data_IF_088716008934
#
_entry.id   IF_088716008934
#
_cell.length_a   1.000
_cell.length_b   1.000
_cell.length_c   1.000
_cell.angle_alpha   90.00
_cell.angle_beta   90.00
_cell.angle_gamma   90.00
#
_symmetry.space_group_name_H-M   'P 1'
#
loop_
_entity.id
_entity.type
_entity.pdbx_description
1 polymer ?
#
# COMPACT_ATOMS: atom_id res chain seq x y z
N UNK A 1 -68.60 -13.26 -46.27
CA UNK A 1 -69.83 -13.98 -44.85
C UNK A 1 -68.75 -14.41 -43.94
N UNK A 2 -68.82 -13.86 -42.50
CA UNK A 2 -68.09 -14.46 -41.28
C UNK A 2 -66.77 -13.75 -41.20
N UNK A 3 -66.52 -12.46 -40.47
CA UNK A 3 -67.12 -12.06 -39.17
C UNK A 3 -65.88 -13.37 -38.34
N UNK A 4 -65.19 -12.83 -37.41
CA UNK A 4 -64.86 -12.41 -36.06
C UNK A 4 -63.18 -12.90 -35.95
N UNK A 5 -62.13 -12.34 -35.04
CA UNK A 5 -62.92 -11.33 -33.76
C UNK A 5 -61.49 -11.71 -33.18
N UNK A 6 -60.57 -9.80 -33.17
CA UNK A 6 -60.40 -9.29 -31.72
C UNK A 6 -59.82 -10.33 -30.58
N UNK A 7 -58.37 -9.40 -30.32
CA UNK A 7 -57.96 -8.83 -29.17
C UNK A 7 -56.78 -8.08 -29.35
N UNK A 8 -57.21 -6.97 -28.46
CA UNK A 8 -56.24 -5.51 -28.65
C UNK A 8 -55.62 -5.57 -27.14
N UNK A 9 -54.21 -4.70 -27.39
CA UNK A 9 -54.18 -3.76 -26.16
C UNK A 9 -52.69 -3.53 -26.50
N UNK A 10 -51.88 -2.38 -26.94
CA UNK A 10 -52.24 -1.20 -26.22
C UNK A 10 -50.82 -1.15 -24.81
N UNK A 11 -49.47 -1.06 -25.29
CA UNK A 11 -49.00 0.06 -25.05
C UNK A 11 -48.50 0.57 -23.57
N UNK A 12 -47.01 0.42 -23.54
CA UNK A 12 -46.58 1.55 -22.95
C UNK A 12 -45.04 1.54 -23.37
N UNK A 13 -44.86 2.92 -23.65
CA UNK A 13 -43.40 3.21 -23.70
C UNK A 13 -42.54 3.94 -22.10
N UNK A 14 -41.65 3.25 -21.57
CA UNK A 14 -40.85 4.27 -20.86
C UNK A 14 -39.63 3.77 -21.13
N UNK A 15 -38.57 4.66 -20.88
CA UNK A 15 -37.61 5.48 -20.95
C UNK A 15 -36.62 4.90 -19.99
N UNK A 16 -35.75 4.48 -20.47
CA UNK A 16 -34.63 3.51 -19.35
C UNK A 16 -33.44 4.81 -19.50
N UNK A 17 -33.00 5.12 -18.68
CA UNK A 17 -32.11 6.43 -18.42
C UNK A 17 -30.86 5.96 -18.66
N UNK A 18 -29.65 7.06 -18.66
CA UNK A 18 -28.59 6.12 -18.53
C UNK A 18 -28.10 6.32 -17.24
N UNK A 19 -28.10 5.43 -15.98
CA UNK A 19 -27.53 5.74 -14.85
C UNK A 19 -26.01 5.77 -14.94
N UNK A 20 -25.58 6.59 -14.75
CA UNK A 20 -24.36 6.57 -14.49
C UNK A 20 -24.07 6.30 -13.14
N UNK A 21 -23.61 4.98 -12.86
CA UNK A 21 -22.79 4.34 -11.36
C UNK A 21 -21.89 5.41 -10.92
N UNK A 22 -21.82 5.66 -9.77
CA UNK A 22 -21.10 6.45 -8.94
C UNK A 22 -19.84 5.17 -8.74
N UNK A 23 -18.68 5.91 -8.92
CA UNK A 23 -17.64 4.78 -8.61
C UNK A 23 -17.12 5.52 -7.26
N UNK A 24 -17.82 4.33 -6.44
CA UNK A 24 -17.65 4.30 -4.77
C UNK A 24 -16.05 4.66 -4.81
N UNK A 25 -15.87 5.64 -4.72
CA UNK A 25 -14.46 6.02 -4.16
C UNK A 25 -14.23 5.27 -2.52
N UNK A 26 -13.28 4.13 -2.49
CA UNK A 26 -13.81 3.38 -1.33
C UNK A 26 -11.90 4.30 -0.66
N UNK A 27 -12.20 5.40 -0.29
CA UNK A 27 -11.83 5.97 0.69
C UNK A 27 -12.05 5.49 2.09
N UNK A 28 -11.17 4.45 2.65
CA UNK A 28 -11.73 4.34 4.65
C UNK A 28 -12.08 5.30 4.88
N UNK A 29 -12.95 5.52 5.56
CA UNK A 29 -13.62 6.86 6.45
C UNK A 29 -12.32 6.82 7.92
N UNK A 30 -11.49 5.86 8.07
CA UNK A 30 -10.69 5.32 9.31
C UNK A 30 -9.15 6.12 8.87
N UNK A 31 -8.78 6.71 9.44
CA UNK A 31 -6.90 6.65 9.77
C UNK A 31 -6.20 5.87 10.75
N UNK A 32 -6.95 4.14 9.91
CA UNK A 32 -6.26 3.20 10.25
C UNK A 32 -6.03 2.16 8.77
N UNK A 33 -4.71 1.89 9.31
CA UNK A 33 -3.67 1.35 7.98
C UNK A 33 -4.56 0.00 7.34
N UNK A 34 -4.64 0.44 6.03
CA UNK A 34 -4.75 -0.51 5.40
C UNK A 34 -3.62 -1.37 5.04
N UNK A 35 -3.95 -2.81 4.84
CA UNK A 35 -2.91 -3.79 4.66
C UNK A 35 -3.31 -4.60 3.53
N UNK A 36 -3.19 -5.14 2.31
CA UNK A 36 -3.24 -5.72 1.11
C UNK A 36 -2.33 -6.80 1.32
N UNK A 37 -2.90 -8.23 1.09
CA UNK A 37 -1.64 -9.35 1.71
C UNK A 37 -1.73 -10.08 0.44
N UNK A 38 -0.94 -10.43 -0.97
CA UNK A 38 -0.62 -10.61 -2.30
C UNK A 38 -0.39 -11.95 -2.40
N UNK A 39 -1.07 -13.09 -2.89
CA UNK A 39 -0.14 -14.27 -3.21
C UNK A 39 -0.20 -14.74 -4.22
N UNK A 40 0.68 -14.50 -5.60
CA UNK A 40 0.96 -14.82 -6.69
C UNK A 40 1.16 -16.04 -6.96
N UNK A 41 0.75 -16.51 -8.14
CA UNK A 41 1.07 -18.00 -9.30
C UNK A 41 2.21 -18.48 -9.10
N UNK A 42 2.57 -19.42 -7.66
CA UNK A 42 3.97 -20.09 -8.45
C UNK A 42 4.67 -21.45 -8.23
N UNK A 43 3.11 -21.93 -9.05
CA UNK A 43 3.37 -23.61 -9.45
C UNK A 43 3.32 -24.33 -7.58
N UNK A 44 4.02 -25.06 -7.73
CA UNK A 44 4.25 -25.96 -6.72
C UNK A 44 4.45 -25.07 -5.03
N UNK A 45 4.82 -23.92 -5.03
CA UNK A 45 5.38 -23.32 -4.02
C UNK A 45 4.21 -22.85 -3.32
N UNK A 46 3.04 -22.48 -4.27
CA UNK A 46 1.88 -21.64 -4.24
C UNK A 46 1.22 -22.17 -2.79
N UNK A 47 0.96 -23.24 -2.48
CA UNK A 47 0.76 -23.60 -1.26
C UNK A 47 1.34 -23.26 -0.12
N UNK A 48 2.57 -23.14 0.06
CA UNK A 48 3.39 -22.85 1.30
C UNK A 48 3.32 -21.39 1.40
N UNK A 49 2.86 -20.47 0.01
CA UNK A 49 3.12 -18.83 0.04
C UNK A 49 1.67 -18.40 0.74
N UNK A 50 0.75 -19.30 0.24
CA UNK A 50 -0.56 -19.07 0.93
C UNK A 50 -0.57 -19.02 2.76
N UNK A 51 -0.20 -20.12 3.28
CA UNK A 51 0.30 -20.80 4.13
C UNK A 51 0.98 -19.41 5.16
N UNK A 52 1.87 -18.79 4.57
CA UNK A 52 2.77 -18.15 4.95
C UNK A 52 2.24 -16.33 5.32
N UNK A 53 1.46 -15.85 3.97
CA UNK A 53 0.25 -15.06 4.06
C UNK A 53 -0.62 -15.13 4.96
N UNK A 54 -1.29 -16.29 5.30
CA UNK A 54 -2.65 -16.54 6.31
C UNK A 54 -1.60 -16.37 7.91
N UNK A 55 -0.12 -16.24 7.77
CA UNK A 55 0.63 -15.96 9.04
C UNK A 55 0.54 -14.43 9.26
N UNK A 56 0.91 -13.89 8.08
CA UNK A 56 0.73 -12.34 7.76
C UNK A 56 -0.33 -11.89 8.35
N UNK A 57 -1.45 -12.39 7.52
CA UNK A 57 -2.88 -12.11 8.10
C UNK A 57 -3.40 -12.22 9.34
N UNK A 58 -2.85 -13.28 9.73
CA UNK A 58 -3.31 -13.43 11.26
C UNK A 58 -2.78 -12.22 12.34
N UNK A 59 -1.61 -11.66 11.73
CA UNK A 59 -0.32 -11.01 12.79
C UNK A 59 -1.38 -9.17 11.99
N UNK A 60 -1.64 -9.14 10.95
CA UNK A 60 -1.81 -8.15 10.90
C UNK A 60 -3.35 -8.03 11.11
N UNK A 61 -4.31 -8.46 11.11
CA UNK A 61 -5.53 -8.68 12.17
C UNK A 61 -5.59 -8.49 13.94
N UNK A 62 -4.43 -7.73 14.16
CA UNK A 62 -3.87 -8.05 15.27
C UNK A 62 -4.54 -6.09 15.90
N UNK A 63 -3.80 -5.62 14.61
CA UNK A 63 -3.26 -4.09 14.56
C UNK A 63 -4.76 -3.24 13.90
N UNK A 64 -5.26 -3.86 12.82
CA UNK A 64 -6.04 -2.93 11.96
C UNK A 64 -7.20 -4.28 11.65
N UNK A 65 -8.53 -3.98 11.06
CA UNK A 65 -9.67 -4.45 10.86
C UNK A 65 -9.75 -4.42 8.99
N UNK A 66 -8.89 -3.41 8.60
CA UNK A 66 -8.82 -3.51 7.22
C UNK A 66 -7.73 -4.36 6.25
N UNK A 67 -7.99 -5.43 6.30
CA UNK A 67 -7.11 -6.27 5.90
C UNK A 67 -7.60 -7.24 4.34
N UNK A 68 -7.12 -7.01 3.27
CA UNK A 68 -7.75 -7.53 2.38
C UNK A 68 -6.53 -8.52 1.78
N UNK A 69 -7.09 -9.63 1.46
CA UNK A 69 -6.21 -10.82 0.86
C UNK A 69 -6.60 -11.05 -0.12
N UNK A 70 -5.54 -10.99 -1.41
CA UNK A 70 -5.83 -11.37 -2.60
C UNK A 70 -4.62 -12.48 -3.49
N UNK A 71 -5.20 -13.28 -3.59
CA UNK A 71 -4.58 -15.14 -3.49
C UNK A 71 -4.70 -15.73 -4.80
N UNK A 72 -3.60 -16.39 -5.36
CA UNK A 72 -3.73 -17.46 -6.55
C UNK A 72 -4.85 -18.28 -6.08
N UNK A 73 -5.54 -18.96 -6.78
CA UNK A 73 -5.81 -18.92 -8.13
C UNK A 73 -6.34 -17.41 -8.65
N UNK A 74 -6.57 -16.46 -7.77
CA UNK A 74 -7.74 -15.47 -8.29
C UNK A 74 -6.77 -14.07 -8.19
N UNK A 75 -5.61 -14.12 -7.68
CA UNK A 75 -4.44 -12.93 -7.66
C UNK A 75 -4.25 -12.13 -9.05
N UNK A 76 -5.27 -11.69 -9.95
CA UNK A 76 -5.32 -10.97 -10.98
C UNK A 76 -5.01 -9.28 -10.93
N UNK A 77 -4.08 -8.96 -12.07
CA UNK A 77 -3.88 -7.37 -11.94
C UNK A 77 -4.96 -6.60 -11.53
N UNK A 78 -5.93 -7.01 -12.34
CA UNK A 78 -6.76 -5.78 -11.73
C UNK A 78 -7.32 -6.19 -10.48
N UNK A 79 -7.21 -7.31 -9.58
CA UNK A 79 -7.86 -7.39 -8.53
C UNK A 79 -6.80 -6.85 -7.47
N UNK A 80 -5.16 -7.01 -7.73
CA UNK A 80 -4.47 -6.83 -7.25
C UNK A 80 -4.36 -5.08 -7.00
N UNK A 81 -4.17 -4.53 -8.22
CA UNK A 81 -4.27 -2.84 -8.68
C UNK A 81 -5.71 -2.17 -7.68
N UNK A 82 -6.59 -2.66 -7.93
CA UNK A 82 -7.94 -2.40 -7.03
C UNK A 82 -7.60 -2.61 -5.08
N UNK A 83 -7.24 -3.55 -5.35
CA UNK A 83 -7.26 -4.20 -4.01
C UNK A 83 -6.21 -3.21 -3.09
N UNK A 84 -5.15 -2.51 -3.75
CA UNK A 84 -3.86 -1.96 -3.76
C UNK A 84 -4.24 -0.58 -3.35
N UNK A 85 -5.33 -0.08 -3.58
CA UNK A 85 -6.05 1.95 -3.49
C UNK A 85 -6.04 1.88 -1.70
N UNK A 86 -5.05 3.11 -1.94
CA UNK A 86 -5.26 3.70 -0.21
C UNK A 86 -4.29 2.53 1.04
N UNK A 87 -3.74 1.52 0.22
CA UNK A 87 -3.01 0.73 1.17
C UNK A 87 -1.87 1.17 1.60
N UNK A 88 -1.49 1.48 3.04
CA UNK A 88 -0.56 1.87 3.74
C UNK A 88 0.42 0.92 3.85
N UNK A 89 0.20 -0.65 3.75
CA UNK A 89 0.83 -1.60 3.40
C UNK A 89 1.00 -2.72 2.74
N UNK A 90 1.81 -2.94 1.39
CA UNK A 90 1.35 -3.89 0.64
C UNK A 90 2.55 -5.29 0.61
N UNK A 91 2.04 -6.54 1.21
CA UNK A 91 2.76 -7.57 1.11
C UNK A 91 2.54 -8.37 -0.10
N UNK A 92 3.58 -8.55 -0.99
CA UNK A 92 3.76 -9.72 -1.43
C UNK A 92 4.89 -11.23 -1.87
N UNK A 93 3.87 -11.72 -1.74
CA UNK A 93 4.65 -13.46 -1.68
C UNK A 93 4.52 -13.79 -2.84
N UNK A 94 5.40 -14.41 -3.87
CA UNK A 94 5.62 -14.92 -5.16
C UNK A 94 6.47 -15.00 -6.07
N UNK A 95 6.51 -14.78 -7.30
CA UNK A 95 7.78 -15.05 -8.52
C UNK A 95 8.20 -13.59 -8.45
N UNK A 96 9.49 -13.73 -8.44
CA UNK A 96 10.41 -12.62 -8.63
C UNK A 96 10.79 -12.38 -9.60
N UNK A 97 10.89 -11.75 -11.10
CA UNK A 97 11.47 -11.41 -12.44
C UNK A 97 12.40 -10.06 -12.22
N UNK A 98 13.61 -9.92 -11.62
CA UNK A 98 14.30 -8.82 -11.48
C UNK A 98 14.96 -8.24 -12.69
N UNK A 99 15.57 -7.36 -12.44
CA UNK A 99 16.59 -6.90 -14.22
C UNK A 99 18.07 -6.52 -13.01
N UNK A 100 18.99 -6.71 -13.43
CA UNK A 100 19.62 -7.92 -14.25
C UNK A 100 19.38 -9.12 -14.03
N UNK A 101 18.81 -10.01 -14.92
CA UNK A 101 18.51 -11.64 -14.70
C UNK A 101 19.16 -12.40 -16.10
N UNK A 102 19.28 -14.03 -15.99
CA UNK A 102 19.54 -14.12 -17.01
C UNK A 102 18.49 -14.74 -18.73
N UNK A 103 17.48 -14.47 -17.71
CA UNK A 103 16.20 -14.02 -19.21
C UNK A 103 16.47 -13.15 -20.18
N UNK A 104 15.93 -13.10 -21.19
CA UNK A 104 15.70 -11.61 -21.92
C UNK A 104 15.27 -10.99 -21.77
N UNK A 105 16.41 -10.01 -22.07
CA UNK A 105 16.44 -8.30 -21.93
C UNK A 105 14.75 -8.10 -22.53
N UNK A 106 14.42 -7.25 -21.32
CA UNK A 106 12.66 -6.21 -21.22
C UNK A 106 13.13 -4.94 -21.24
N UNK A 107 14.03 -4.00 -22.62
CA UNK A 107 14.13 -2.95 -22.44
C UNK A 107 12.69 -1.76 -21.83
N UNK A 108 11.55 -2.40 -21.28
CA UNK A 108 10.59 -1.68 -21.22
C UNK A 108 10.44 -2.01 -19.94
N UNK A 109 10.82 -3.30 -18.82
CA UNK A 109 10.21 -3.67 -17.69
C UNK A 109 8.85 -4.34 -17.54
N UNK A 110 8.54 -4.79 -18.97
CA UNK A 110 7.00 -5.05 -19.03
C UNK A 110 6.93 -6.10 -18.08
N UNK A 111 7.97 -7.24 -17.92
CA UNK A 111 7.56 -8.34 -17.36
C UNK A 111 8.66 -8.13 -15.83
N UNK A 112 9.24 -7.51 -15.86
CA UNK A 112 10.44 -7.42 -14.83
C UNK A 112 10.03 -6.31 -13.72
N UNK A 113 10.98 -6.55 -12.38
CA UNK A 113 10.89 -5.60 -10.87
C UNK A 113 9.62 -5.81 -10.77
N UNK A 114 8.89 -6.55 -10.49
CA UNK A 114 7.01 -6.29 -10.73
C UNK A 114 6.58 -7.47 -9.68
N UNK A 115 5.33 -8.02 -10.07
CA UNK A 115 4.52 -8.92 -9.45
C UNK A 115 4.48 -10.06 -10.68
N UNK A 116 4.16 -11.31 -9.87
CA UNK A 116 3.86 -12.74 -10.56
C UNK A 116 2.83 -13.16 -10.09
N UNK A 117 1.68 -13.07 -11.01
CA UNK A 117 0.25 -13.00 -10.60
C UNK A 117 -0.17 -13.71 -11.49
N UNK A 118 -1.76 -14.96 -11.20
CA UNK A 118 -2.67 -15.44 -12.29
C UNK A 118 -2.80 -14.04 -13.62
N UNK A 119 -2.44 -14.91 -14.72
CA UNK A 119 -3.43 -14.13 -16.23
C UNK A 119 -4.84 -14.04 -16.26
N UNK A 120 -5.83 -15.39 -15.51
CA UNK A 120 -6.91 -15.17 -15.50
C UNK A 120 -7.43 -16.12 -14.18
N UNK A 121 -8.42 -15.15 -13.37
CA UNK A 121 -9.11 -15.55 -12.45
C UNK A 121 -9.61 -17.37 -12.36
N UNK A 122 -9.36 -17.94 -11.78
CA UNK A 122 -9.63 -19.38 -11.15
C UNK A 122 -9.13 -20.25 -11.90
N UNK A 123 -7.85 -19.92 -13.02
CA UNK A 123 -7.38 -20.98 -13.89
C UNK A 123 -6.20 -21.55 -13.37
N UNK A 124 -5.97 -21.71 -11.89
CA UNK A 124 -5.16 -22.47 -11.35
C UNK A 124 -3.49 -21.84 -10.55
N UNK A 125 -3.13 -22.16 -9.99
CA UNK A 125 -1.63 -21.76 -9.66
C UNK A 125 -0.09 -21.73 -10.54
N UNK A 126 -0.65 -22.53 -11.96
CA UNK A 126 0.08 -22.73 -12.78
C UNK A 126 0.23 -22.16 -14.35
N UNK A 127 -1.07 -20.73 -13.86
CA UNK A 127 -1.67 -19.98 -14.81
C UNK A 127 -0.39 -18.41 -14.45
N UNK A 128 0.43 -18.89 -14.14
CA UNK A 128 1.64 -17.30 -14.06
C UNK A 128 1.30 -16.23 -15.36
N UNK A 129 1.52 -15.46 -15.37
CA UNK A 129 1.49 -13.83 -15.70
C UNK A 129 2.34 -13.18 -15.26
N UNK A 130 3.66 -12.28 -15.39
CA UNK A 130 4.42 -11.16 -14.86
C UNK A 130 4.18 -9.76 -15.53
N UNK A 131 3.86 -9.09 -14.67
CA UNK A 131 3.45 -7.69 -14.49
C UNK A 131 4.58 -6.85 -13.63
N UNK A 132 5.13 -6.46 -15.01
CA UNK A 132 6.69 -5.38 -14.40
C UNK A 132 6.48 -4.07 -13.83
N UNK A 133 7.56 -3.86 -13.60
CA UNK A 133 7.95 -1.67 -13.17
C UNK A 133 6.52 -0.94 -13.57
N UNK A 134 6.16 -0.98 -15.25
CA UNK A 134 5.12 -0.33 -15.62
C UNK A 134 3.79 -0.36 -15.61
N UNK A 135 3.51 -1.91 -14.49
CA UNK A 135 2.10 -2.02 -13.79
C UNK A 135 2.36 -1.62 -12.50
N UNK A 136 2.98 -2.19 -11.89
CA UNK A 136 3.60 -1.19 -10.74
C UNK A 136 3.36 -0.32 -10.17
N UNK A 137 4.33 0.48 -10.99
CA UNK A 137 4.44 2.29 -10.90
C UNK A 137 3.45 2.68 -11.24
N UNK A 138 1.75 2.22 -11.70
CA UNK A 138 0.49 2.77 -11.42
C UNK A 138 -0.23 1.94 -10.08
N UNK A 139 0.18 1.52 -9.65
CA UNK A 139 -1.03 1.39 -8.17
C UNK A 139 -0.82 2.72 -7.03
N UNK A 140 -2.00 3.08 -6.82
CA UNK A 140 -2.58 4.37 -6.01
C UNK A 140 -2.17 3.78 -4.40
N UNK A 141 -1.05 4.02 -4.25
CA UNK A 141 -0.73 3.44 -2.34
C UNK A 141 -1.40 4.86 -1.60
N UNK A 142 -1.58 4.50 -0.55
CA UNK A 142 -1.18 5.34 0.40
C UNK A 142 -0.16 6.59 0.48
N UNK A 143 -0.05 7.60 1.09
CA UNK A 143 1.32 8.11 0.86
C UNK A 143 2.05 7.59 2.73
N UNK A 144 3.20 7.69 2.64
CA UNK A 144 3.82 6.77 3.78
C UNK A 144 4.15 5.28 3.37
N UNK A 145 3.31 4.73 2.15
CA UNK A 145 2.94 3.41 2.12
C UNK A 145 4.45 2.46 1.98
N UNK A 146 4.29 1.49 2.58
CA UNK A 146 5.38 0.28 2.75
C UNK A 146 5.20 -1.16 1.74
N UNK A 147 6.05 -0.76 0.81
CA UNK A 147 5.94 -2.51 0.11
C UNK A 147 6.89 -3.69 0.77
N UNK A 148 6.57 -4.74 1.15
CA UNK A 148 7.35 -6.15 2.00
C UNK A 148 7.35 -6.65 0.72
N UNK A 149 8.15 -7.31 0.12
CA UNK A 149 8.60 -8.47 -0.60
C UNK A 149 9.12 -9.69 -0.06
N UNK A 150 8.08 -10.69 -0.13
CA UNK A 150 8.60 -11.96 0.42
C UNK A 150 8.68 -13.17 -0.72
N UNK A 151 9.86 -13.60 -0.51
CA UNK A 151 10.16 -14.86 -1.23
C UNK A 151 10.39 -15.16 -3.06
N UNK A 152 10.76 -13.54 -2.85
CA UNK A 152 11.42 -13.28 -4.52
C UNK A 152 12.25 -13.13 -5.23
N UNK A 153 12.80 -13.94 -6.25
CA UNK A 153 14.24 -13.99 -6.89
C UNK A 153 14.18 -12.64 -7.46
N UNK A 154 15.39 -12.49 -7.13
CA UNK A 154 16.08 -11.39 -7.71
C UNK A 154 16.13 -9.76 -6.78
N UNK A 155 14.29 -10.02 -6.08
CA UNK A 155 13.97 -8.39 -5.52
C UNK A 155 15.12 -8.12 -4.81
N UNK A 156 15.73 -8.36 -3.69
CA UNK A 156 16.61 -8.13 -2.77
C UNK A 156 18.32 -7.99 -3.02
N UNK A 157 18.18 -8.49 -4.42
CA UNK A 157 19.80 -8.94 -4.84
C UNK A 157 20.15 -9.57 -5.41
N UNK A 158 19.38 -11.23 -4.39
CA UNK A 158 19.59 -12.29 -4.97
C UNK A 158 19.62 -13.06 -6.03
N UNK A 159 20.10 -14.37 -6.56
CA UNK A 159 19.60 -14.98 -7.82
C UNK A 159 18.29 -16.09 -7.52
N UNK A 160 18.28 -16.67 -8.32
CA UNK A 160 17.29 -17.93 -7.77
C UNK A 160 17.80 -18.97 -7.51
N UNK A 161 16.90 -19.77 -6.67
CA UNK A 161 17.48 -20.93 -5.75
C UNK A 161 18.36 -22.39 -7.02
N UNK A 162 19.29 -22.18 -6.57
CA UNK A 162 20.28 -23.38 -7.46
C UNK A 162 21.03 -22.32 -8.34
N UNK A 163 21.05 -20.95 -8.65
CA UNK A 163 21.97 -20.29 -9.42
C UNK A 163 23.06 -19.96 -8.77
N UNK A 164 23.85 -19.52 -9.53
CA UNK A 164 25.24 -18.85 -9.09
C UNK A 164 24.61 -17.01 -8.23
N UNK A 165 25.30 -17.19 -7.36
CA UNK A 165 25.41 -15.66 -6.80
C UNK A 165 25.90 -15.00 -7.62
N UNK A 166 25.09 -13.85 -7.50
CA UNK A 166 25.81 -12.41 -8.27
C UNK A 166 26.89 -11.69 -7.40
N UNK A 167 27.18 -10.96 -8.22
CA UNK A 167 28.40 -10.00 -7.85
C UNK A 167 27.86 -9.06 -7.17
N UNK A 168 28.19 -8.30 -5.93
CA UNK A 168 27.61 -6.78 -4.82
C UNK A 168 27.10 -6.19 -5.90
N UNK A 169 27.91 -5.46 -7.22
CA UNK A 169 27.51 -5.03 -8.29
C UNK A 169 26.29 -4.98 -8.74
N UNK A 170 25.90 -6.47 -9.47
CA UNK A 170 24.73 -7.41 -9.99
C UNK A 170 23.53 -7.10 -8.67
N UNK A 171 23.88 -7.12 -7.35
CA UNK A 171 22.59 -7.51 -6.48
C UNK A 171 22.68 -5.93 -6.25
N UNK A 172 23.16 -4.99 -5.90
CA UNK A 172 23.20 -3.37 -6.01
C UNK A 172 21.84 -3.09 -7.17
N UNK A 173 22.26 -3.57 -8.19
CA UNK A 173 21.40 -3.17 -9.44
C UNK A 173 19.93 -4.03 -9.78
N UNK A 174 19.70 -5.08 -9.02
CA UNK A 174 19.10 -5.88 -8.89
C UNK A 174 17.91 -5.16 -8.02
N UNK A 175 18.46 -4.76 -6.61
CA UNK A 175 17.44 -4.31 -5.42
C UNK A 175 16.95 -2.93 -5.99
N UNK A 176 17.79 -2.23 -6.36
CA UNK A 176 17.91 -0.61 -7.22
C UNK A 176 16.51 -0.55 -7.88
N UNK A 177 16.22 -1.56 -8.88
CA UNK A 177 15.81 -1.68 -9.85
C UNK A 177 14.41 -2.13 -9.55
N UNK A 178 14.10 -3.59 -8.56
CA UNK A 178 12.95 -3.90 -8.29
C UNK A 178 12.66 -3.10 -7.77
N UNK A 179 12.96 -2.05 -6.56
CA UNK A 179 12.26 -1.32 -5.50
C UNK A 179 11.56 0.05 -6.54
N UNK A 180 12.29 0.37 -7.75
CA UNK A 180 11.89 1.69 -8.86
C UNK A 180 10.60 1.86 -9.16
N UNK A 181 9.94 0.68 -9.76
CA UNK A 181 8.63 0.99 -9.76
C UNK A 181 7.57 1.55 -8.72
N UNK A 182 7.58 0.60 -7.48
CA UNK A 182 7.02 0.87 -6.13
C UNK A 182 7.46 2.01 -5.56
N UNK A 183 8.16 3.01 -5.71
CA UNK A 183 8.71 4.40 -5.57
C UNK A 183 8.42 5.21 -6.32
N UNK A 184 8.03 4.77 -7.27
CA UNK A 184 7.03 5.63 -8.80
C UNK A 184 6.02 5.53 -8.06
N UNK A 185 5.18 4.73 -7.38
CA UNK A 185 3.44 4.75 -7.42
C UNK A 185 3.65 5.59 -6.21
N UNK A 186 4.66 5.81 -5.05
CA UNK A 186 4.33 6.54 -4.11
C UNK A 186 5.03 5.84 -2.32
N UNK A 187 5.42 4.66 -3.02
CA UNK A 187 5.46 4.27 -1.99
C UNK A 187 6.70 4.55 -1.03
N UNK A 188 6.71 5.08 0.23
CA UNK A 188 7.96 5.44 0.54
C UNK A 188 9.24 4.63 0.96
N UNK A 189 8.87 3.23 1.49
CA UNK A 189 10.07 2.47 1.41
C UNK A 189 9.58 0.86 0.31
N UNK A 190 10.80 0.32 0.12
CA UNK A 190 10.29 -1.16 0.11
C UNK A 190 11.48 -2.15 0.05
N UNK A 191 10.77 -2.93 1.01
CA UNK A 191 11.21 -3.81 1.92
C UNK A 191 11.38 -5.45 1.08
N UNK A 192 12.99 -6.06 0.39
CA UNK A 192 12.54 -7.32 0.46
C UNK A 192 13.35 -8.09 1.40
N UNK A 193 13.08 -9.44 1.56
CA UNK A 193 13.51 -10.48 2.17
C UNK A 193 13.03 -12.06 1.62
N UNK A 194 14.50 -12.15 1.43
CA UNK A 194 13.98 -14.00 0.85
C UNK A 194 13.73 -15.51 2.13
N UNK A 195 14.51 -14.47 3.00
CA UNK A 195 14.31 -15.95 4.12
C UNK A 195 13.27 -15.56 5.46
N UNK A 196 13.16 -14.83 5.70
CA UNK A 196 12.24 -14.07 6.46
C UNK A 196 10.67 -13.98 6.54
N UNK A 197 9.98 -13.98 7.13
CA UNK A 197 8.17 -14.01 7.42
C UNK A 197 7.66 -12.54 6.97
N UNK A 198 6.82 -11.93 6.69
CA UNK A 198 6.46 -10.59 6.81
C UNK A 198 5.69 -10.42 8.26
N UNK A 199 5.39 -11.34 9.29
CA UNK A 199 4.68 -11.20 10.50
C UNK A 199 5.91 -10.29 11.62
N UNK A 200 7.39 -10.99 11.21
CA UNK A 200 8.33 -9.83 12.12
C UNK A 200 8.23 -7.93 11.54
N UNK A 201 8.33 -8.00 10.34
CA UNK A 201 8.16 -6.93 9.51
C UNK A 201 6.76 -6.00 10.33
N UNK A 202 5.60 -6.83 10.18
CA UNK A 202 4.25 -6.43 10.22
C UNK A 202 4.48 -5.72 11.56
N UNK A 203 4.90 -6.65 12.61
CA UNK A 203 4.64 -6.74 14.17
C UNK A 203 5.27 -5.48 14.42
N UNK A 204 6.61 -4.95 14.02
CA UNK A 204 7.31 -3.73 13.91
C UNK A 204 6.68 -2.73 13.59
N UNK A 205 6.28 -2.67 12.21
CA UNK A 205 5.70 -1.58 11.68
C UNK A 205 4.59 -0.92 12.64
N UNK A 206 4.06 -2.18 12.99
CA UNK A 206 2.66 -1.31 14.23
C UNK A 206 3.09 -1.11 15.68
N UNK A 207 4.32 -1.50 16.50
CA UNK A 207 4.60 -1.90 17.45
C UNK A 207 5.88 -0.57 17.89
N UNK A 208 6.09 -0.16 16.92
CA UNK A 208 7.39 0.99 17.42
C UNK A 208 7.24 2.32 16.46
N UNK A 209 8.06 2.86 16.96
CA UNK A 209 7.98 4.56 16.77
C UNK A 209 9.21 4.85 16.35
N UNK A 210 9.72 4.40 15.08
CA UNK A 210 11.33 4.95 14.92
C UNK A 210 11.21 4.94 13.12
N UNK A 211 12.25 5.42 12.57
CA UNK A 211 12.31 5.18 11.20
C UNK A 211 12.49 4.18 10.46
N UNK A 212 12.08 3.51 9.31
CA UNK A 212 12.12 2.34 8.80
C UNK A 212 13.65 1.88 8.36
N UNK A 213 14.24 2.79 8.39
CA UNK A 213 15.76 2.03 8.41
C UNK A 213 16.11 1.57 9.69
N UNK A 214 15.99 2.34 11.09
CA UNK A 214 15.98 1.88 12.33
C UNK A 214 15.45 0.47 12.17
N UNK A 215 13.92 0.32 12.32
CA UNK A 215 13.14 -0.89 12.03
C UNK A 215 13.64 -1.45 11.85
N UNK A 216 14.35 -1.88 9.83
CA UNK A 216 14.83 -2.60 9.29
C UNK A 216 15.90 -3.35 9.88
N UNK A 217 17.19 -2.23 10.26
CA UNK A 217 18.57 -2.78 11.02
C UNK A 217 18.49 -3.15 12.13
N UNK A 218 17.49 -2.92 12.88
CA UNK A 218 17.31 -3.40 14.21
C UNK A 218 15.94 -4.68 14.52
N UNK A 219 15.51 -5.59 12.75
CA UNK A 219 15.17 -6.85 12.86
C UNK A 219 15.72 -8.22 12.90
N UNK A 220 15.68 -9.16 13.96
CA UNK A 220 15.78 -10.29 14.74
C UNK A 220 16.90 -11.06 13.76
N UNK A 221 16.51 -11.03 12.71
CA UNK A 221 17.20 -11.58 11.11
C UNK A 221 18.14 -10.79 10.36
N UNK A 222 18.68 -9.59 10.93
CA UNK A 222 20.06 -9.24 10.81
C UNK A 222 21.34 -9.69 10.55
N UNK A 223 21.74 -9.50 9.48
CA UNK A 223 23.56 -10.21 9.54
C UNK A 223 24.69 -9.30 9.84
N UNK A 224 24.38 -8.16 9.44
CA UNK A 224 25.48 -7.58 10.20
C UNK A 224 26.32 -6.83 9.32
N UNK A 225 25.87 -6.99 8.28
CA UNK A 225 27.01 -6.39 6.97
C UNK A 225 26.10 -5.42 5.95
N UNK A 226 25.31 -4.39 6.59
CA UNK A 226 24.69 -3.10 6.23
C UNK A 226 25.40 -2.38 5.14
N UNK A 227 25.31 -2.56 3.82
CA UNK A 227 26.02 -1.40 2.72
C UNK A 227 24.64 -0.53 2.37
N UNK A 228 24.93 0.60 2.41
CA UNK A 228 24.13 1.39 1.53
C UNK A 228 24.68 1.76 0.35
N UNK A 229 23.74 2.70 -0.91
CA UNK A 229 24.23 3.22 -2.05
C UNK A 229 22.71 3.96 -2.53
N UNK A 230 23.30 5.11 -3.20
CA UNK A 230 22.85 6.17 -3.67
C UNK A 230 21.55 5.31 -4.55
N UNK A 231 19.86 5.21 -5.12
CA UNK A 231 19.49 5.21 -6.01
C UNK A 231 20.01 5.65 -7.77
N UNK A 232 20.00 4.83 -8.43
CA UNK A 232 20.62 5.44 -9.84
C UNK A 232 19.05 5.48 -10.78
N UNK A 233 17.91 4.66 -10.49
CA UNK A 233 16.77 4.90 -10.76
C UNK A 233 15.42 5.57 -10.04
N UNK A 234 15.90 6.34 -8.56
CA UNK A 234 14.89 7.27 -8.60
C UNK A 234 16.01 7.96 -7.20
N UNK A 235 15.61 9.40 -7.92
CA UNK A 235 17.00 10.25 -7.47
C UNK A 235 16.38 10.76 -5.87
N UNK A 236 17.44 10.84 -5.06
CA UNK A 236 16.93 10.80 -3.59
C UNK A 236 16.75 9.69 -3.18
N UNK A 237 16.28 8.48 -3.47
CA UNK A 237 16.32 7.36 -2.45
C UNK A 237 17.70 6.71 -2.27
N UNK A 238 17.93 6.37 -1.16
CA UNK A 238 18.83 5.44 -0.33
C UNK A 238 18.70 3.95 -0.75
N UNK A 239 19.24 2.55 -1.25
CA UNK A 239 19.27 1.40 -1.04
C UNK A 239 20.31 0.87 -0.24
N UNK A 240 19.79 -0.03 0.75
CA UNK A 240 20.44 -0.54 1.73
C UNK A 240 20.59 -1.98 1.53
N UNK A 241 21.44 -2.66 1.31
CA UNK A 241 21.21 -4.17 2.11
C UNK A 241 22.49 -4.50 3.02
N UNK A 242 21.48 -5.74 3.39
CA UNK A 242 22.18 -6.60 4.54
C UNK A 242 22.40 -8.29 4.29
N UNK A 243 23.89 -8.10 3.48
CA UNK A 243 23.96 -9.84 2.92
C UNK A 243 24.06 -10.78 4.19
N UNK A 244 24.18 -11.91 3.65
CA UNK A 244 24.81 -12.80 5.08
C UNK A 244 26.28 -13.03 5.30
N UNK A 245 26.99 -11.78 4.43
CA UNK A 245 28.26 -12.46 4.14
C UNK A 245 28.67 -11.00 3.87
N UNK A 246 29.94 -10.43 3.83
CA UNK A 246 30.15 -9.11 3.14
C UNK A 246 30.12 -9.08 1.86
N UNK A 247 30.10 -9.79 0.82
CA UNK A 247 29.83 -9.82 -0.33
C UNK A 247 29.26 -11.03 -1.10
N UNK A 248 28.13 -11.57 -0.47
CA UNK A 248 27.18 -12.89 -0.96
C UNK A 248 26.27 -12.84 0.12
N UNK A 249 25.14 -13.97 -0.74
CA UNK A 249 23.88 -13.99 0.15
C UNK A 249 23.23 -12.60 0.20
N UNK A 250 22.85 -11.76 -1.04
CA UNK A 250 22.22 -10.85 -0.78
C UNK A 250 20.15 -10.66 -0.78
N UNK A 251 19.76 -11.66 0.42
CA UNK A 251 18.65 -11.95 0.80
C UNK A 251 17.88 -10.79 1.65
N UNK A 252 18.23 -9.82 1.29
CA UNK A 252 17.75 -8.88 2.55
C UNK A 252 17.84 -7.42 1.88
N UNK A 253 16.82 -6.61 1.38
CA UNK A 253 17.42 -4.93 1.23
C UNK A 253 16.23 -4.22 1.81
N UNK A 254 16.68 -2.98 1.97
CA UNK A 254 15.70 -2.02 1.81
C UNK A 254 15.80 -0.91 1.14
N UNK A 255 14.93 -0.27 0.56
CA UNK A 255 14.44 0.88 -0.87
C UNK A 255 13.93 2.04 0.47
N UNK A 256 14.20 3.22 0.75
CA UNK A 256 13.92 4.51 1.49
C UNK A 256 13.73 5.51 0.22
N UNK A 257 12.42 6.42 -0.07
CA UNK A 257 12.46 7.17 -0.84
C UNK A 257 12.91 8.61 -0.19
N UNK A 258 12.58 9.46 -1.01
CA UNK A 258 12.77 10.59 -0.47
C UNK A 258 12.14 11.52 0.59
N UNK A 259 13.05 11.86 1.61
CA UNK A 259 12.40 12.29 2.85
C UNK A 259 12.50 10.74 4.07
N UNK A 260 12.34 10.02 3.88
CA UNK A 260 12.41 8.87 4.68
C UNK A 260 10.84 8.80 5.06
N UNK A 261 10.63 7.23 6.25
CA UNK A 261 9.19 7.51 6.37
C UNK A 261 9.71 6.50 8.00
N UNK A 262 8.58 7.31 8.96
CA UNK A 262 8.64 6.36 10.76
C UNK A 262 7.37 5.26 10.57
N UNK A 263 7.65 4.63 11.34
CA UNK A 263 6.36 3.26 11.64
C UNK A 263 5.25 4.09 11.81
N UNK A 264 5.00 5.38 12.50
CA UNK A 264 4.18 6.21 12.91
C UNK A 264 3.41 6.35 11.75
N UNK A 265 4.18 6.94 10.50
CA UNK A 265 3.62 7.37 9.52
C UNK A 265 2.83 6.71 8.89
N UNK A 266 3.63 5.31 8.70
CA UNK A 266 2.98 4.20 7.65
C UNK A 266 1.48 3.98 8.32
N UNK A 267 1.30 3.75 9.74
CA UNK A 267 0.24 3.59 10.47
C UNK A 267 -0.65 4.27 10.68
N UNK A 268 -0.13 5.97 10.17
CA UNK A 268 -1.55 6.96 9.88
C UNK A 268 -2.03 7.09 8.49
N UNK A 269 -1.39 6.20 7.85
CA UNK A 269 -1.91 6.39 6.54
C UNK A 269 -1.30 7.37 5.98
N UNK A 270 0.22 7.71 6.30
CA UNK A 270 0.97 8.86 5.74
C UNK A 270 0.61 10.06 6.18
N UNK A 271 -0.44 10.06 7.46
CA UNK A 271 -1.06 11.98 7.77
C UNK A 271 -0.08 12.16 8.97
N UNK A 272 0.70 11.65 9.35
CA UNK A 272 1.30 11.59 10.70
C UNK A 272 1.30 11.40 12.24
N UNK A 273 1.84 10.77 12.79
CA UNK A 273 1.37 10.93 14.10
C UNK A 273 1.00 12.29 14.89
N UNK A 274 -0.60 12.29 14.27
CA UNK A 274 -1.75 13.60 15.07
C UNK A 274 -1.32 13.80 16.67
N UNK A 275 -0.73 12.61 17.16
CA UNK A 275 -0.96 12.58 18.93
C UNK A 275 -0.25 13.51 19.56
N UNK A 276 1.15 13.66 18.79
CA UNK A 276 2.01 14.79 19.42
C UNK A 276 1.98 15.91 18.31
N UNK A 277 2.55 17.31 19.16
CA UNK A 277 2.52 18.34 18.62
C UNK A 277 3.87 18.71 17.88
N UNK A 278 4.05 18.79 16.85
CA UNK A 278 4.83 18.42 15.91
C UNK A 278 5.93 19.56 16.21
N UNK A 279 7.21 19.64 16.53
CA UNK A 279 7.95 20.58 16.78
C UNK A 279 8.19 21.65 16.11
N UNK A 280 7.85 21.52 14.69
CA UNK A 280 7.81 22.31 13.43
C UNK A 280 6.67 22.12 12.74
N UNK A 281 6.21 23.02 11.99
CA UNK A 281 4.80 23.14 11.63
C UNK A 281 4.99 22.42 10.68
N UNK A 282 4.46 21.56 10.39
CA UNK A 282 4.23 20.24 9.54
C UNK A 282 2.73 20.25 8.52
N UNK A 283 2.19 20.52 8.03
CA UNK A 283 0.85 20.49 7.19
C UNK A 283 0.83 18.77 6.39
N UNK A 284 -0.35 18.54 6.74
CA UNK A 284 -1.04 18.63 7.88
C UNK A 284 -0.71 18.16 9.01
N UNK A 285 0.05 18.89 10.15
CA UNK A 285 0.40 18.73 11.27
C UNK A 285 -0.80 18.66 12.03
N UNK A 286 -0.81 18.63 13.21
CA UNK A 286 -2.26 19.03 14.34
C UNK A 286 -2.78 20.20 13.88
N UNK A 287 -4.28 19.97 13.93
CA UNK A 287 -5.13 20.99 13.85
C UNK A 287 -5.94 21.14 15.16
N UNK A 288 -5.35 22.57 15.83
CA UNK A 288 -5.57 22.67 16.95
C UNK A 288 -7.08 23.97 16.55
N UNK A 289 -7.97 24.02 17.29
CA UNK A 289 -8.98 25.24 16.99
C UNK A 289 -8.31 26.73 17.52
N UNK A 290 -8.76 27.33 17.27
CA UNK A 290 -7.59 28.47 16.87
C UNK A 290 -7.95 29.80 17.69
N UNK A 291 -9.94 29.93 17.48
CA UNK A 291 -10.69 30.51 17.77
C UNK A 291 -11.78 30.06 19.03
N UNK A 292 -11.97 30.29 20.14
CA UNK A 292 -13.26 30.23 20.97
C UNK A 292 -14.47 29.89 19.98
N UNK A 293 -15.18 28.86 20.65
CA UNK A 293 -16.61 28.68 19.88
C UNK A 293 -16.04 28.35 18.50
N UNK A 294 -15.32 27.46 17.78
CA UNK A 294 -15.38 27.69 16.37
C UNK A 294 -16.23 25.91 16.17
N UNK A 295 -17.21 26.31 15.38
CA UNK A 295 -18.26 25.12 15.31
C UNK A 295 -17.58 23.88 14.67
N UNK A 296 -18.37 22.90 15.21
CA UNK A 296 -18.49 21.37 14.61
C UNK A 296 -19.79 21.41 14.35
N UNK A 297 -19.32 20.90 12.96
CA UNK A 297 -20.50 20.44 12.11
C UNK A 297 -20.97 18.80 12.22
N UNK A 298 -22.39 18.62 11.60
CA UNK A 298 -22.58 17.17 12.08
C UNK A 298 -22.32 16.33 10.56
N UNK A 299 -22.16 17.07 9.44
CA UNK A 299 -22.16 17.13 8.08
C UNK A 299 -21.25 18.04 7.31
N UNK A 300 -20.57 17.58 6.07
CA UNK A 300 -19.82 18.18 5.34
C UNK A 300 -20.48 19.75 4.60
N UNK A 301 -22.04 19.36 4.59
CA UNK A 301 -22.56 20.92 3.94
C UNK A 301 -22.88 22.04 4.98
N UNK A 302 -21.98 22.15 6.23
CA UNK A 302 -22.09 23.43 7.15
C UNK A 302 -23.10 23.40 7.72
N UNK A 303 -24.22 22.86 7.29
CA UNK A 303 -25.74 22.87 7.99
C UNK A 303 -25.20 23.01 9.64
N UNK A 304 -25.97 22.03 10.07
CA UNK A 304 -26.35 22.02 11.76
C UNK A 304 -25.12 21.99 12.39
N UNK A 305 -24.70 22.57 13.33
CA UNK A 305 -23.50 22.84 14.52
C UNK A 305 -24.55 21.94 15.43
N UNK A 306 -23.01 20.95 15.30
CA UNK A 306 -23.05 19.97 16.67
C UNK A 306 -23.37 20.23 17.58
N UNK A 307 -21.86 20.85 17.64
CA UNK A 307 -21.33 21.82 19.21
C UNK A 307 -20.26 22.95 18.66
N UNK A 308 -19.84 23.63 19.54
CA UNK A 308 -18.93 24.36 19.80
C UNK A 308 -17.36 23.81 20.70
N UNK A 309 -16.00 24.38 19.56
CA UNK A 309 -15.28 23.78 20.42
C UNK A 309 -14.02 24.78 20.91
N UNK A 310 -13.43 24.93 22.62
CA UNK A 310 -12.99 26.10 22.70
C UNK A 310 -11.22 26.24 21.86
N UNK A 311 -10.71 27.15 22.21
CA UNK A 311 -9.46 27.30 21.66
C UNK A 311 -8.89 26.36 22.05
N UNK A 312 -7.28 26.05 21.07
CA UNK A 312 -6.77 24.94 22.15
C UNK A 312 -7.06 23.70 22.01
N UNK A 313 -8.57 23.16 21.48
CA UNK A 313 -8.95 21.80 21.12
C UNK A 313 -7.66 20.95 20.12
N UNK A 314 -7.42 20.03 20.52
CA UNK A 314 -6.83 19.15 19.98
C UNK A 314 -7.57 18.28 19.06
N UNK A 315 -7.35 18.46 17.58
CA UNK A 315 -8.00 17.38 16.49
C UNK A 315 -6.80 16.68 15.81
N UNK A 316 -7.09 15.52 14.96
CA UNK A 316 -6.43 15.13 13.74
C UNK A 316 -7.78 15.49 12.67
N UNK A 317 -7.40 15.38 11.54
CA UNK A 317 -7.90 15.26 10.54
C UNK A 317 -8.50 13.95 10.05
N UNK A 318 -9.57 12.98 10.29
CA UNK A 318 -10.09 12.09 10.15
C UNK A 318 -10.69 11.86 8.02
N UNK A 319 -10.25 13.19 7.30
CA UNK A 319 -10.50 12.79 6.41
C UNK A 319 -10.98 14.19 5.24
N UNK A 320 -10.41 14.37 4.32
CA UNK A 320 -10.55 15.56 3.60
C UNK A 320 -11.51 15.25 2.52
N UNK A 321 -12.42 15.35 2.61
CA UNK A 321 -14.07 15.51 1.32
C UNK A 321 -13.59 16.98 0.06
N UNK A 322 -13.63 15.79 -0.49
CA UNK A 322 -13.89 16.35 -1.79
C UNK A 322 -14.72 18.09 -1.57
N UNK A 323 -15.62 18.12 -0.85
CA UNK A 323 -16.37 19.25 -1.09
C UNK A 323 -15.61 20.24 -0.20
N UNK A 324 -16.31 21.96 -1.04
CA UNK A 324 -15.75 23.20 -0.18
C UNK A 324 -17.10 23.44 0.33
N UNK A 325 -17.11 23.68 1.59
CA UNK A 325 -18.16 24.41 1.78
C UNK A 325 -19.17 25.60 0.74
N UNK A 326 -20.00 26.01 1.27
CA UNK A 326 -20.61 26.93 0.01
C UNK A 326 -20.15 28.64 0.57
N UNK A 327 -18.77 28.38 1.04
CA UNK A 327 -18.33 30.09 1.85
C UNK A 327 -16.58 29.29 0.88
N UNK A 328 -16.13 28.60 0.24
CA UNK A 328 -15.13 28.47 -0.49
C UNK A 328 -14.11 27.86 0.09
N UNK A 329 -14.29 27.66 1.42
CA UNK A 329 -13.38 26.99 2.75
C UNK A 329 -13.47 25.22 2.18
N UNK A 330 -12.35 24.22 2.08
CA UNK A 330 -12.42 23.21 2.53
C UNK A 330 -13.04 22.66 3.63
N UNK A 331 -14.15 22.13 3.91
CA UNK A 331 -14.52 21.44 4.82
C UNK A 331 -13.60 20.05 5.40
N UNK A 332 -13.33 19.83 6.18
CA UNK A 332 -12.47 18.40 6.92
C UNK A 332 -12.95 17.83 8.20
N UNK A 333 -13.27 16.35 7.88
CA UNK A 333 -13.86 15.76 8.60
C UNK A 333 -12.71 15.60 10.13
N UNK A 334 -13.10 15.96 11.18
CA UNK A 334 -12.12 16.59 12.24
C UNK A 334 -12.88 15.20 13.75
N UNK A 335 -11.89 14.41 14.68
CA UNK A 335 -12.11 13.72 15.49
C UNK A 335 -10.88 13.98 17.02
N UNK A 336 -12.01 14.31 18.13
CA UNK A 336 -10.90 15.07 19.16
C UNK A 336 -9.86 14.09 19.62
N UNK A 337 -8.52 14.73 19.86
CA UNK A 337 -7.73 13.61 20.60
C UNK A 337 -7.82 13.51 21.76
N UNK A 338 -8.44 14.56 22.54
CA UNK A 338 -8.39 14.23 24.17
C UNK A 338 -10.05 13.72 24.36
N UNK A 339 -10.40 13.72 23.60
CA UNK A 339 -12.25 13.51 24.07
C UNK A 339 -12.76 13.26 22.35
N UNK A 340 -12.67 11.62 22.27
CA UNK A 340 -13.25 10.81 21.20
C UNK A 340 -14.94 11.08 21.01
N UNK A 341 -15.32 11.70 21.77
CA UNK A 341 -17.12 12.40 21.54
C UNK A 341 -16.96 13.51 20.73
N UNK A 342 -15.90 14.07 20.43
CA UNK A 342 -15.68 15.04 19.34
C UNK A 342 -15.45 14.17 17.89
N UNK A 343 -16.41 14.46 17.14
CA UNK A 343 -16.61 13.70 15.63
C UNK A 343 -17.64 14.62 15.17
N UNK A 344 -16.77 14.71 13.43
CA UNK A 344 -17.77 16.08 13.06
C UNK A 344 -16.52 16.49 11.96
N UNK A 345 -17.16 17.76 11.34
CA UNK A 345 -16.69 18.93 10.67
C UNK A 345 -16.34 20.24 11.13
N UNK A 346 -15.48 20.34 10.31
CA UNK A 346 -14.76 22.17 10.70
C UNK A 346 -14.36 22.89 8.93
#
# INVERSE_FOLDING_TARGET
MRRSAIAVALALAASLGIGTLPAAAATSPSGEPRVVIIVGATHGATASYRADADRAYAEAIKYTSDVTKVYSPNATWGKVKSAAIGASVVIYMGHGNGWPSPYTYDPNYTTKDGFGLNATAGAGDYNNKYYGEPYVSTLDLAPGAVVLLHHLCYASGNSEPGDPEPTAAVARKRADNYAAGFLKAGASAVIADGHAGAEGYLRALFTTHQSLESMWRTMPNQNGHVTSFASSRTPGATIFQDPNKATSGFYRSLAVGVGGVTTDEVIAGGLGDTGSDPVDLEIPGNASVLNDEASLYLDSGGGDVARTLPAGTRLRIADVPAQVSEVGAPVVAVQGLDDPSITGFM
#
